data_IF_865223387140
#
_entry.id   IF_865223387140
#
_cell.length_a   1.000
_cell.length_b   1.000
_cell.length_c   1.000
_cell.angle_alpha   90.00
_cell.angle_beta   90.00
_cell.angle_gamma   90.00
#
_symmetry.space_group_name_H-M   'P 1'
#
loop_
_entity.id
_entity.type
_entity.pdbx_description
1 polymer ?
#
# COMPACT_ATOMS: atom_id res chain seq x y z
N UNK A 1 5.06 28.79 29.07
CA UNK A 1 4.29 29.85 28.53
C UNK A 1 3.66 28.39 28.48
N UNK A 2 2.61 27.62 29.00
CA UNK A 2 1.56 26.60 28.86
C UNK A 2 0.81 26.66 27.97
N UNK A 3 0.96 26.19 26.86
CA UNK A 3 -0.15 26.21 25.71
C UNK A 3 -0.94 25.14 25.68
N UNK A 4 -2.08 25.92 25.90
CA UNK A 4 -3.40 25.05 26.91
C UNK A 4 -3.92 24.56 25.45
N UNK A 5 -3.79 23.73 24.85
CA UNK A 5 -4.59 23.45 23.15
C UNK A 5 -5.86 22.70 23.20
N UNK A 6 -6.77 23.56 23.36
CA UNK A 6 -7.96 22.62 23.65
C UNK A 6 -8.84 21.89 21.93
N UNK A 7 -9.08 20.53 22.66
CA UNK A 7 -9.31 20.12 20.94
C UNK A 7 -11.03 20.11 21.37
N UNK A 8 -11.62 20.63 20.14
CA UNK A 8 -12.91 21.06 19.40
C UNK A 8 -13.32 19.92 18.64
N UNK A 9 -14.57 19.41 18.99
CA UNK A 9 -15.46 18.23 18.22
C UNK A 9 -16.04 19.70 16.93
N UNK A 10 -15.59 19.43 16.15
CA UNK A 10 -16.10 20.59 14.68
C UNK A 10 -17.59 19.95 14.75
N UNK A 11 -18.50 18.51 15.10
CA UNK A 11 -19.26 18.16 15.02
C UNK A 11 -20.49 19.11 15.63
N UNK A 12 -19.86 19.73 17.11
CA UNK A 12 -20.50 20.17 17.92
C UNK A 12 -21.26 21.62 17.53
N UNK A 13 -20.00 22.69 16.68
CA UNK A 13 -19.99 23.69 15.98
C UNK A 13 -21.52 23.67 14.60
N UNK A 14 -20.82 22.54 14.34
CA UNK A 14 -22.35 22.14 12.92
C UNK A 14 -23.09 22.15 13.14
N UNK A 15 -23.69 21.73 14.18
CA UNK A 15 -25.05 21.46 15.17
C UNK A 15 -24.99 23.14 15.76
N UNK A 16 -24.33 23.75 16.18
CA UNK A 16 -24.58 25.26 17.00
C UNK A 16 -24.91 26.05 15.94
N UNK A 17 -24.30 25.93 14.49
CA UNK A 17 -24.60 26.68 13.80
C UNK A 17 -25.72 26.65 13.04
N UNK A 18 -26.67 25.64 12.54
CA UNK A 18 -27.75 25.14 12.44
C UNK A 18 -28.84 26.39 13.66
N UNK A 19 -28.51 26.43 14.48
CA UNK A 19 -29.30 27.09 16.11
C UNK A 19 -29.16 29.11 15.44
N UNK A 20 -28.02 29.25 15.04
CA UNK A 20 -27.35 30.80 14.72
C UNK A 20 -28.22 31.54 13.43
N UNK A 21 -29.13 30.57 12.30
CA UNK A 21 -30.09 30.75 11.44
C UNK A 21 -28.93 30.69 10.37
N UNK A 22 -27.79 31.14 10.35
CA UNK A 22 -26.75 31.34 9.21
C UNK A 22 -26.48 30.25 8.34
N UNK A 23 -26.78 30.78 6.99
CA UNK A 23 -26.46 29.57 5.87
C UNK A 23 -25.61 29.69 5.19
N UNK A 24 -24.66 30.95 4.91
CA UNK A 24 -23.36 30.83 4.14
C UNK A 24 -22.54 30.57 4.82
N UNK A 25 -21.50 29.53 4.40
CA UNK A 25 -20.14 29.42 4.84
C UNK A 25 -18.98 30.87 4.44
N UNK A 26 -18.82 31.39 5.51
CA UNK A 26 -17.59 32.34 5.41
C UNK A 26 -16.75 32.89 6.76
N UNK A 27 -15.87 32.62 6.49
CA UNK A 27 -14.61 32.44 7.26
C UNK A 27 -15.09 33.37 8.66
N UNK A 28 -15.21 34.49 8.84
CA UNK A 28 -15.62 35.37 9.86
C UNK A 28 -16.65 34.98 10.48
N UNK A 29 -17.87 34.60 9.85
CA UNK A 29 -19.18 33.81 10.35
C UNK A 29 -18.74 32.26 11.12
N UNK A 30 -17.93 31.64 10.50
CA UNK A 30 -17.19 30.24 11.40
C UNK A 30 -16.43 30.39 12.54
N UNK A 31 -15.72 31.71 12.29
CA UNK A 31 -15.22 32.34 13.42
C UNK A 31 -15.80 33.08 14.96
N UNK A 32 -17.28 33.34 14.15
CA UNK A 32 -18.17 34.13 15.22
C UNK A 32 -18.75 32.75 15.89
N UNK A 33 -19.34 31.84 15.13
CA UNK A 33 -19.92 30.20 15.78
C UNK A 33 -19.32 30.04 16.71
N UNK A 34 -18.00 29.76 16.73
CA UNK A 34 -16.76 29.37 17.26
C UNK A 34 -16.55 30.16 18.58
N UNK A 35 -16.76 31.23 18.47
CA UNK A 35 -16.72 32.13 19.58
C UNK A 35 -17.60 32.15 20.30
N UNK A 36 -19.13 32.26 19.76
CA UNK A 36 -20.45 32.06 20.54
C UNK A 36 -20.69 30.85 21.20
N UNK A 37 -20.46 29.88 20.56
CA UNK A 37 -20.81 28.27 20.98
C UNK A 37 -19.19 28.14 22.39
N UNK A 38 -18.51 29.14 22.18
CA UNK A 38 -17.50 28.96 23.43
C UNK A 38 -17.82 29.64 24.61
N UNK A 39 -18.89 30.98 24.25
CA UNK A 39 -19.10 31.92 25.22
C UNK A 39 -20.46 31.28 25.93
N UNK A 40 -21.28 30.25 25.26
CA UNK A 40 -22.70 30.12 25.64
C UNK A 40 -21.98 28.57 26.34
N UNK A 41 -21.21 27.89 26.12
CA UNK A 41 -21.08 26.56 27.08
C UNK A 41 -20.09 26.92 27.77
N UNK A 42 -20.52 27.12 29.38
CA UNK A 42 -19.44 26.51 30.60
C UNK A 42 -18.90 25.66 30.56
N UNK A 43 -18.94 24.96 29.17
CA UNK A 43 -17.81 23.86 29.17
C UNK A 43 -16.63 24.26 28.57
N UNK A 44 -15.61 24.37 29.25
CA UNK A 44 -14.03 24.55 28.52
C UNK A 44 -14.06 23.06 27.73
N UNK A 45 -13.30 22.96 26.55
CA UNK A 45 -13.30 21.44 25.39
C UNK A 45 -12.40 20.75 26.55
N UNK A 46 -12.19 19.64 26.72
CA UNK A 46 -11.19 19.11 27.13
C UNK A 46 -9.85 19.65 26.72
N UNK A 47 -9.43 19.69 27.85
CA UNK A 47 -7.79 20.07 27.24
C UNK A 47 -6.86 18.63 26.68
N UNK A 48 -6.36 18.86 25.88
CA UNK A 48 -5.54 18.00 25.21
C UNK A 48 -4.21 17.65 25.64
N UNK A 49 -4.73 16.78 27.01
CA UNK A 49 -3.24 16.00 27.08
C UNK A 49 -3.19 14.86 26.72
N UNK A 50 -1.74 15.13 26.08
CA UNK A 50 -0.80 14.23 25.20
C UNK A 50 -0.29 13.35 26.46
N UNK A 51 -0.57 12.00 26.65
CA UNK A 51 -0.23 11.37 27.69
C UNK A 51 1.21 11.41 26.56
N UNK A 52 2.72 11.45 27.17
CA UNK A 52 3.86 11.04 26.77
C UNK A 52 4.75 9.79 26.72
N UNK A 53 3.67 9.02 27.45
CA UNK A 53 3.87 7.48 27.70
C UNK A 53 3.47 6.54 26.37
N UNK A 54 2.55 7.43 25.49
CA UNK A 54 1.46 6.50 24.18
C UNK A 54 2.19 7.68 22.82
N UNK A 55 2.83 8.99 22.84
CA UNK A 55 3.60 9.15 22.12
C UNK A 55 4.19 8.19 21.12
N UNK A 56 4.89 7.56 21.51
CA UNK A 56 5.98 7.10 20.67
C UNK A 56 5.34 5.68 19.75
N UNK A 57 4.18 5.25 20.44
CA UNK A 57 3.45 4.11 19.44
C UNK A 57 2.72 5.06 18.68
N UNK A 58 2.08 5.83 19.19
CA UNK A 58 1.29 7.04 18.19
C UNK A 58 2.16 7.29 17.31
N UNK A 59 3.42 7.36 17.18
CA UNK A 59 3.98 8.25 16.01
C UNK A 59 4.49 6.52 15.17
N UNK A 60 4.85 5.55 15.32
CA UNK A 60 4.99 4.32 15.05
C UNK A 60 3.97 3.75 14.14
N UNK A 61 3.01 3.91 15.15
CA UNK A 61 1.29 3.16 14.04
C UNK A 61 1.13 3.77 12.69
N UNK A 62 1.23 5.84 12.83
CA UNK A 62 0.95 6.51 12.21
C UNK A 62 2.20 6.19 10.78
N UNK A 63 3.27 6.63 11.19
CA UNK A 63 4.31 5.52 10.02
C UNK A 63 4.32 4.75 9.28
N UNK A 64 3.79 3.63 10.01
CA UNK A 64 3.14 2.19 9.92
C UNK A 64 2.17 2.49 8.60
N UNK A 65 0.89 3.13 8.61
CA UNK A 65 -0.26 3.58 8.31
C UNK A 65 0.32 3.83 6.72
N UNK A 66 1.21 5.56 7.20
CA UNK A 66 2.05 5.86 6.02
C UNK A 66 2.37 4.90 4.65
N UNK A 67 3.38 3.71 5.35
CA UNK A 67 4.42 2.82 4.59
C UNK A 67 3.13 2.13 4.17
N UNK A 68 2.03 1.11 4.54
CA UNK A 68 1.47 0.38 4.11
C UNK A 68 0.36 1.16 2.88
N UNK A 69 0.18 2.63 2.67
CA UNK A 69 -0.62 3.35 1.74
C UNK A 69 0.57 3.42 0.26
N UNK A 70 1.37 3.79 0.81
CA UNK A 70 2.77 3.65 -0.21
C UNK A 70 2.96 2.58 -0.80
N UNK A 71 2.82 1.24 -0.21
CA UNK A 71 3.16 -0.17 -1.01
C UNK A 71 1.81 -0.36 -1.53
N UNK A 72 1.15 0.21 -1.35
CA UNK A 72 -0.41 0.04 -2.10
C UNK A 72 -0.27 0.40 -2.98
N UNK A 73 -0.24 2.03 -3.51
CA UNK A 73 -0.07 2.54 -4.19
C UNK A 73 1.03 2.03 -5.34
N UNK A 74 2.99 1.51 -4.41
CA UNK A 74 3.60 1.30 -5.67
C UNK A 74 3.15 -0.23 -6.13
N UNK A 75 2.13 -1.07 -5.55
CA UNK A 75 1.80 -2.25 -5.77
C UNK A 75 0.77 -1.96 -7.24
N UNK A 76 -0.11 -0.99 -6.42
CA UNK A 76 -1.35 -0.70 -7.93
C UNK A 76 -0.50 -0.20 -9.31
N UNK A 77 0.36 0.50 -9.33
CA UNK A 77 1.41 1.23 -10.31
C UNK A 77 1.96 0.40 -10.97
N UNK A 78 3.02 -0.78 -10.30
CA UNK A 78 3.65 -1.44 -11.13
C UNK A 78 2.55 -2.61 -11.53
N UNK A 79 1.74 -2.90 -10.84
CA UNK A 79 0.40 -4.11 -12.00
C UNK A 79 -0.12 -3.02 -13.07
N UNK A 80 -0.39 -1.74 -12.87
CA UNK A 80 -1.34 -1.45 -14.04
C UNK A 80 -0.17 -0.72 -15.01
N UNK A 81 0.38 -0.13 -14.71
CA UNK A 81 1.85 0.23 -16.01
C UNK A 81 2.68 -0.98 -16.45
N UNK A 82 3.83 -1.12 -15.53
CA UNK A 82 4.74 -2.05 -16.18
C UNK A 82 4.20 -3.39 -16.21
N UNK A 83 4.01 -4.09 -15.66
CA UNK A 83 3.19 -5.58 -15.84
C UNK A 83 2.14 -5.47 -16.45
N UNK A 84 1.33 -4.79 -16.82
CA UNK A 84 0.47 -4.55 -17.67
C UNK A 84 0.89 -4.82 -19.22
N UNK A 85 1.87 -3.78 -19.40
CA UNK A 85 2.42 -3.09 -20.83
C UNK A 85 3.53 -4.06 -21.13
N UNK A 86 4.15 -5.01 -20.53
CA UNK A 86 4.99 -5.82 -20.69
C UNK A 86 4.32 -7.50 -20.58
N UNK A 87 3.33 -7.70 -19.90
CA UNK A 87 1.88 -9.18 -19.80
C UNK A 87 0.82 -9.20 -19.46
N UNK A 88 0.33 -8.60 -20.55
CA UNK A 88 -1.48 -8.14 -20.20
C UNK A 88 -1.92 -8.83 -19.82
N UNK A 89 -1.96 -10.01 -20.16
CA UNK A 89 -2.85 -11.72 -19.77
C UNK A 89 -2.15 -12.27 -17.94
N UNK A 90 -0.72 -11.83 -17.53
CA UNK A 90 -0.23 -11.89 -16.42
C UNK A 90 -1.46 -11.66 -15.34
N UNK A 91 -2.09 -11.17 -15.25
CA UNK A 91 -2.71 -10.83 -13.88
C UNK A 91 -4.82 -10.94 -14.14
N UNK A 92 -5.09 -11.66 -15.06
CA UNK A 92 -6.51 -12.37 -15.93
C UNK A 92 -6.38 -13.62 -15.02
N UNK A 93 -7.43 -14.18 -15.11
CA UNK A 93 -7.61 -15.51 -14.53
C UNK A 93 -7.60 -16.70 -15.71
N UNK A 94 -6.79 -17.57 -15.95
CA UNK A 94 -6.14 -18.32 -15.07
C UNK A 94 -5.01 -17.86 -14.34
N UNK A 95 -4.70 -17.58 -13.44
CA UNK A 95 -2.83 -16.53 -13.01
C UNK A 95 -2.20 -17.17 -12.68
N UNK A 96 -1.09 -17.38 -13.40
CA UNK A 96 -0.05 -18.26 -13.03
C UNK A 96 0.53 -18.63 -11.61
N UNK A 97 0.03 -17.20 -10.86
CA UNK A 97 1.12 -17.59 -9.18
C UNK A 97 -0.24 -17.00 -8.44
N UNK A 98 -0.21 -17.39 -7.22
CA UNK A 98 -1.47 -16.69 -6.15
C UNK A 98 -0.56 -15.43 -5.98
N UNK A 99 0.07 -15.33 -6.09
CA UNK A 99 0.63 -13.82 -5.24
C UNK A 99 1.33 -13.37 -6.51
N UNK A 100 1.23 -12.12 -6.79
CA UNK A 100 1.80 -11.52 -8.41
C UNK A 100 3.26 -11.16 -8.24
N UNK A 101 3.75 -10.44 -6.42
CA UNK A 101 4.35 -9.74 -5.76
C UNK A 101 5.36 -11.29 -5.47
N UNK A 102 4.85 -12.25 -5.05
CA UNK A 102 6.32 -13.36 -4.61
C UNK A 102 7.11 -13.59 -5.21
N UNK A 103 7.94 -14.44 -4.59
CA UNK A 103 9.21 -14.53 -5.00
C UNK A 103 9.67 -15.26 -6.40
N UNK A 104 9.07 -16.28 -7.21
CA UNK A 104 8.78 -16.37 -8.07
C UNK A 104 8.18 -15.57 -9.14
N UNK A 105 7.38 -14.87 -8.92
CA UNK A 105 6.28 -13.92 -9.99
C UNK A 105 7.49 -12.56 -10.21
N UNK A 106 8.23 -12.19 -9.18
CA UNK A 106 9.57 -11.09 -9.08
C UNK A 106 10.14 -11.38 -9.89
N UNK A 107 10.87 -13.01 -9.82
CA UNK A 107 12.10 -13.75 -10.55
C UNK A 107 11.69 -13.52 -12.10
N UNK A 108 10.82 -14.15 -12.32
CA UNK A 108 10.24 -13.98 -14.12
C UNK A 108 9.90 -12.57 -14.55
N UNK A 109 9.71 -12.04 -14.12
CA UNK A 109 9.44 -10.46 -14.43
C UNK A 109 11.06 -9.93 -14.28
N UNK A 110 11.87 -10.32 -14.10
CA UNK A 110 12.89 -9.07 -14.03
C UNK A 110 13.88 -10.01 -14.82
N UNK A 111 13.74 -11.50 -14.83
CA UNK A 111 14.55 -12.19 -15.96
C UNK A 111 14.33 -12.22 -17.20
N UNK A 112 13.48 -12.56 -17.64
CA UNK A 112 12.47 -12.46 -19.00
C UNK A 112 12.34 -10.96 -19.30
N UNK A 113 13.27 -10.34 -20.38
CA UNK A 113 12.86 -8.91 -21.19
C UNK A 113 11.72 -9.26 -21.72
N UNK A 114 10.94 -10.09 -22.11
CA UNK A 114 10.05 -10.01 -22.69
C UNK A 114 9.34 -11.65 -22.86
N UNK A 115 8.01 -11.63 -22.77
CA UNK A 115 6.82 -12.67 -22.81
C UNK A 115 7.41 -13.56 -23.88
N UNK A 116 7.83 -13.21 -25.38
CA UNK A 116 7.80 -14.15 -26.32
C UNK A 116 8.75 -15.10 -26.07
N UNK A 117 9.88 -14.88 -25.34
CA UNK A 117 10.66 -15.93 -24.48
C UNK A 117 10.28 -16.76 -23.78
N UNK A 118 9.32 -17.04 -23.14
CA UNK A 118 8.42 -17.61 -22.28
C UNK A 118 7.16 -18.31 -22.99
N UNK A 119 6.63 -17.85 -24.29
CA UNK A 119 5.78 -18.49 -25.03
C UNK A 119 6.27 -19.67 -26.20
N UNK A 120 7.32 -19.43 -26.27
CA UNK A 120 8.56 -19.88 -26.90
C UNK A 120 9.01 -21.36 -26.67
N UNK A 121 9.46 -21.14 -25.20
CA UNK A 121 9.89 -22.30 -24.27
C UNK A 121 9.09 -23.82 -24.43
N UNK A 122 10.06 -24.41 -24.56
CA UNK A 122 8.66 -26.16 -24.22
C UNK A 122 8.37 -25.77 -22.81
N UNK A 123 6.97 -26.57 -22.90
CA UNK A 123 6.35 -26.85 -21.38
C UNK A 123 7.13 -27.71 -20.49
N UNK A 124 7.33 -28.62 -20.54
CA UNK A 124 8.40 -29.36 -19.76
C UNK A 124 9.71 -28.54 -19.01
N UNK A 125 10.25 -27.92 -19.90
CA UNK A 125 11.36 -27.40 -19.86
C UNK A 125 11.12 -25.53 -18.92
N UNK A 126 10.07 -25.41 -19.24
CA UNK A 126 9.44 -24.08 -18.38
C UNK A 126 8.61 -24.88 -16.80
N UNK A 127 7.62 -25.56 -16.87
CA UNK A 127 7.99 -26.68 -15.72
C UNK A 127 9.04 -26.91 -14.72
N UNK A 128 10.03 -27.42 -15.23
CA UNK A 128 11.58 -27.56 -14.52
C UNK A 128 12.09 -26.37 -14.21
N UNK A 129 12.34 -25.37 -14.90
CA UNK A 129 12.59 -24.02 -14.54
C UNK A 129 11.80 -23.75 -13.06
N UNK A 130 10.54 -23.33 -13.23
CA UNK A 130 9.65 -22.89 -12.24
C UNK A 130 9.62 -24.26 -11.12
N UNK A 131 9.82 -24.90 -11.16
CA UNK A 131 10.00 -26.02 -10.02
C UNK A 131 11.62 -25.47 -9.26
N UNK A 132 12.04 -25.38 -9.63
CA UNK A 132 13.86 -24.74 -9.33
C UNK A 132 13.39 -23.51 -8.77
N UNK A 133 12.96 -22.68 -9.61
CA UNK A 133 12.87 -21.45 -8.82
C UNK A 133 11.53 -21.02 -7.31
N UNK A 134 10.90 -22.25 -7.67
CA UNK A 134 9.85 -22.59 -6.88
C UNK A 134 10.19 -23.11 -5.30
N UNK A 135 11.49 -23.49 -5.73
CA UNK A 135 12.34 -24.40 -4.62
C UNK A 135 11.32 -25.96 -4.10
N UNK A 136 10.65 -26.49 -5.55
CA UNK A 136 9.88 -27.76 -5.29
C UNK A 136 8.63 -27.25 -4.18
N UNK A 137 7.77 -25.88 -4.33
CA UNK A 137 6.96 -25.63 -3.48
C UNK A 137 5.57 -25.58 -4.19
N UNK A 138 5.64 -25.95 -5.24
CA UNK A 138 4.57 -25.79 -6.08
C UNK A 138 3.63 -27.27 -6.11
N UNK A 139 2.60 -26.78 -5.99
CA UNK A 139 1.31 -28.26 -5.78
C UNK A 139 1.31 -28.74 -7.13
N UNK A 140 1.63 -27.77 -8.57
CA UNK A 140 1.51 -28.42 -9.63
C UNK A 140 2.17 -27.58 -10.33
N UNK A 141 3.80 -27.94 -10.78
CA UNK A 141 4.06 -26.72 -11.37
C UNK A 141 4.04 -27.07 -13.45
N UNK A 142 3.74 -28.06 -13.89
CA UNK A 142 2.96 -28.09 -14.98
C UNK A 142 1.78 -27.47 -15.08
N UNK A 143 1.30 -27.15 -14.48
CA UNK A 143 -0.30 -26.16 -14.56
C UNK A 143 0.08 -24.85 -14.42
N UNK A 144 1.20 -24.28 -13.60
CA UNK A 144 1.62 -23.35 -13.76
C UNK A 144 2.37 -22.82 -14.64
N UNK A 145 2.76 -23.31 -15.46
CA UNK A 145 3.85 -23.29 -16.77
C UNK A 145 2.65 -22.86 -17.86
N UNK A 146 1.75 -23.90 -17.79
CA UNK A 146 0.63 -23.63 -18.91
C UNK A 146 0.45 -22.32 -18.57
N UNK A 147 -0.16 -21.74 -17.38
CA UNK A 147 -1.08 -20.95 -17.46
C UNK A 147 0.18 -19.80 -17.54
N UNK A 148 1.32 -19.80 -17.53
CA UNK A 148 2.32 -18.49 -17.77
C UNK A 148 2.49 -18.62 -19.19
N UNK A 149 2.91 -19.58 -19.84
CA UNK A 149 2.70 -20.13 -21.05
C UNK A 149 1.82 -19.13 -21.96
N UNK A 150 0.49 -19.69 -21.77
CA UNK A 150 -0.93 -18.75 -22.28
C UNK A 150 -0.90 -17.66 -21.85
N UNK A 151 -1.07 -16.68 -20.86
CA UNK A 151 -0.59 -15.98 -20.57
C UNK A 151 0.31 -14.39 -21.07
N UNK A 152 1.71 -15.24 -21.50
CA UNK A 152 2.73 -14.93 -22.52
C UNK A 152 2.03 -14.51 -23.82
N UNK A 153 1.80 -15.92 -24.56
CA UNK A 153 1.26 -16.17 -25.88
C UNK A 153 -0.33 -15.40 -26.39
N UNK A 154 -0.90 -14.75 -24.75
CA UNK A 154 -2.29 -14.29 -24.98
C UNK A 154 -1.64 -12.38 -24.72
N UNK A 155 -0.46 -12.34 -24.39
CA UNK A 155 -0.31 -10.73 -24.05
C UNK A 155 -0.12 -10.12 -25.17
N UNK A 156 -0.14 -8.34 -25.25
CA UNK A 156 0.19 -7.77 -26.08
C UNK A 156 1.88 -7.73 -26.49
N UNK A 157 2.08 -7.56 -27.97
CA UNK A 157 3.26 -7.62 -28.27
C UNK A 157 4.09 -5.77 -27.96
N UNK A 158 5.11 -5.98 -27.05
CA UNK A 158 5.73 -4.28 -27.05
C UNK A 158 6.56 -4.27 -27.97
N UNK A 159 6.62 -2.60 -28.30
CA UNK A 159 7.38 -1.76 -29.22
C UNK A 159 9.09 -1.89 -28.57
N UNK A 160 9.88 -2.57 -29.72
CA UNK A 160 11.00 -2.57 -29.35
C UNK A 160 12.09 -1.65 -28.36
N UNK A 161 11.27 -0.37 -28.42
CA UNK A 161 12.04 1.09 -27.81
C UNK A 161 11.51 0.92 -26.60
N UNK A 162 10.42 0.22 -26.02
CA UNK A 162 9.11 0.57 -24.90
C UNK A 162 10.39 -0.92 -24.14
N UNK A 163 11.02 -1.74 -24.47
CA UNK A 163 10.94 -3.14 -23.56
C UNK A 163 12.56 -2.83 -22.46
N UNK A 164 13.48 -2.09 -23.06
CA UNK A 164 14.27 -1.29 -22.18
C UNK A 164 13.83 -0.80 -20.61
N UNK A 165 13.67 0.42 -21.39
CA UNK A 165 12.74 1.47 -20.24
C UNK A 165 11.89 0.74 -19.21
N UNK A 166 10.81 0.12 -19.73
CA UNK A 166 9.79 -0.65 -19.30
C UNK A 166 10.59 -1.86 -18.06
N UNK A 167 11.36 -2.11 -18.05
CA UNK A 167 12.09 -3.65 -17.60
C UNK A 167 12.86 -2.72 -16.11
N UNK A 168 13.93 -1.47 -16.69
CA UNK A 168 14.43 -0.82 -15.65
C UNK A 168 13.05 0.16 -14.59
N UNK A 169 11.84 0.65 -14.98
CA UNK A 169 11.27 0.79 -14.44
C UNK A 169 10.38 -0.31 -13.43
N UNK A 170 10.13 -1.66 -14.20
CA UNK A 170 9.50 -2.83 -13.48
C UNK A 170 10.66 -3.17 -12.22
N UNK A 171 11.96 -3.25 -12.65
CA UNK A 171 12.91 -3.87 -11.40
C UNK A 171 13.34 -2.84 -10.48
N UNK A 172 12.87 -1.37 -10.81
CA UNK A 172 13.27 -0.23 -9.56
C UNK A 172 12.14 -0.41 -8.95
N UNK A 173 10.77 -0.36 -9.31
CA UNK A 173 9.61 -0.95 -8.63
C UNK A 173 9.52 -2.05 -7.28
N UNK A 174 10.06 -3.34 -7.68
CA UNK A 174 9.73 -4.64 -7.49
C UNK A 174 10.69 -4.41 -6.37
N UNK A 175 11.74 -3.80 -6.23
CA UNK A 175 13.17 -3.10 -5.33
C UNK A 175 12.38 -2.37 -4.21
N UNK A 176 11.92 -1.26 -4.62
CA UNK A 176 11.21 -0.13 -3.86
C UNK A 176 9.85 -0.97 -3.10
N UNK A 177 9.06 -1.49 -3.58
CA UNK A 177 8.31 -3.16 -3.37
C UNK A 177 8.40 -4.11 -1.54
N UNK A 178 9.79 -4.31 -2.09
CA UNK A 178 10.84 -5.09 -1.65
C UNK A 178 10.82 -4.60 -0.01
N UNK A 179 11.76 -3.43 -0.43
CA UNK A 179 12.44 -2.25 0.73
C UNK A 179 10.87 -2.30 1.75
N UNK A 180 9.95 -1.57 0.96
CA UNK A 180 8.82 -1.37 1.85
C UNK A 180 8.47 -2.19 2.88
N UNK A 181 7.73 -3.55 2.05
CA UNK A 181 7.84 -5.09 2.90
C UNK A 181 8.24 -4.84 4.22
N UNK A 182 9.87 -5.34 3.48
CA UNK A 182 10.94 -4.99 4.60
C UNK A 182 10.54 -4.08 5.95
N UNK A 183 10.71 -2.97 5.39
CA UNK A 183 10.62 -1.73 6.63
C UNK A 183 9.54 -2.22 7.56
N UNK A 184 8.16 -2.46 7.14
CA UNK A 184 6.97 -2.83 7.82
C UNK A 184 6.85 -3.78 8.61
N UNK A 185 7.63 -5.08 8.39
CA UNK A 185 8.29 -5.77 9.25
C UNK A 185 9.13 -5.76 10.54
N UNK A 186 9.89 -4.60 10.26
CA UNK A 186 10.60 -4.15 11.05
C UNK A 186 9.96 -3.18 12.05
N UNK A 187 9.22 -2.30 11.48
CA UNK A 187 8.36 -1.83 12.34
C UNK A 187 6.70 -2.40 12.71
N UNK A 188 6.96 -3.50 12.49
CA UNK A 188 5.61 -4.44 13.42
C UNK A 188 6.39 -4.86 14.25
N UNK A 189 8.10 -5.51 14.03
CA UNK A 189 8.34 -5.75 15.53
C UNK A 189 8.93 -4.36 16.46
N UNK A 190 9.29 -3.45 16.47
CA UNK A 190 9.34 -2.22 16.94
C UNK A 190 8.00 -1.62 17.76
N UNK A 191 7.12 -1.74 17.01
CA UNK A 191 5.30 -1.81 17.65
C UNK A 191 5.28 -2.57 18.57
N UNK A 192 5.63 -3.62 18.42
CA UNK A 192 5.32 -5.03 19.37
C UNK A 192 6.00 -4.63 20.81
N UNK A 193 6.97 -4.96 20.46
CA UNK A 193 7.95 -4.01 21.53
C UNK A 193 7.69 -2.87 22.50
N UNK A 194 7.34 -1.92 22.01
CA UNK A 194 7.01 -0.10 22.35
C UNK A 194 5.40 -0.66 23.05
N UNK A 195 4.81 -1.97 22.69
CA UNK A 195 3.54 -1.85 23.15
C UNK A 195 3.54 -2.26 24.49
N UNK A 196 4.26 -3.55 24.69
CA UNK A 196 4.65 -3.96 26.20
C UNK A 196 5.12 -3.01 27.57
N UNK A 197 5.77 -1.74 26.98
CA UNK A 197 6.11 -0.96 28.12
C UNK A 197 5.00 0.32 27.94
N UNK A 198 3.84 -0.01 27.62
CA UNK A 198 2.60 0.94 27.81
C UNK A 198 1.83 0.83 28.42
N UNK A 199 1.27 1.34 29.79
CA UNK A 199 0.75 0.69 30.81
C UNK A 199 -1.14 0.76 30.81
N UNK A 200 -1.11 -0.36 30.73
CA UNK A 200 -2.12 -1.23 30.40
C UNK A 200 -3.00 -1.65 29.10
N UNK A 201 -1.61 -2.25 28.31
CA UNK A 201 -0.99 -3.48 27.38
C UNK A 201 -2.32 -4.53 28.32
N UNK A 202 -2.97 -5.35 27.21
CA UNK A 202 -3.60 -6.52 27.89
C UNK A 202 -2.68 -7.51 28.50
#
# INVERSE_FOLDING_TARGET
MFNDNYLFNPRTIKHFKKVLAERDKVDPKDAYAVAERLRFGGWMPHELTFDERYLPLQRLTRYRYHLSHTLAREKIYARMVPIYLKASDYTRKPKPFSDLFGATSRHILSEYATTDELAAMPLDDLADELDRIGHHRFSDATDNARCLKRAAAQSYPLPLCLIEPLNVILDSLLAHIRFLEGELEKLDSLIETTLVDVPGAP
#
